data_IF_044810833300
#
_entry.id   IF_044810833300
#
_cell.length_a   1.000
_cell.length_b   1.000
_cell.length_c   1.000
_cell.angle_alpha   90.00
_cell.angle_beta   90.00
_cell.angle_gamma   90.00
#
_symmetry.space_group_name_H-M   'P 1'
#
loop_
_entity.id
_entity.type
_entity.pdbx_description
1 polymer ?
#
# COMPACT_ATOMS: atom_id res chain seq x y z
N UNK A 1 -3.34 11.67 -15.95
CA UNK A 1 -2.85 10.87 -14.45
C UNK A 1 -2.15 12.04 -13.53
N UNK A 2 -3.05 12.75 -13.15
CA UNK A 2 -2.39 13.93 -12.25
C UNK A 2 -1.67 13.20 -10.79
N UNK A 3 -0.16 13.62 -10.54
CA UNK A 3 0.41 12.58 -9.56
C UNK A 3 -0.10 13.73 -7.83
N UNK A 4 0.11 13.36 -6.95
CA UNK A 4 -0.87 13.64 -5.97
C UNK A 4 0.67 14.51 -5.08
N UNK A 5 0.32 15.20 -4.96
CA UNK A 5 1.36 16.51 -4.01
C UNK A 5 1.63 16.20 -2.84
N UNK A 6 1.17 14.99 -2.09
CA UNK A 6 1.40 14.37 -0.56
C UNK A 6 0.99 12.95 -1.04
N UNK A 7 1.97 11.68 -0.65
CA UNK A 7 1.95 10.56 -0.42
C UNK A 7 2.21 10.14 0.75
N UNK A 8 1.31 9.84 1.42
CA UNK A 8 1.48 9.24 2.91
C UNK A 8 2.10 8.06 3.28
N UNK A 9 3.21 7.48 4.00
CA UNK A 9 3.73 6.60 4.41
C UNK A 9 3.16 5.85 5.50
N UNK A 10 2.72 4.72 5.91
CA UNK A 10 2.24 4.51 6.94
C UNK A 10 3.15 3.26 6.77
N UNK A 11 3.73 2.66 8.39
CA UNK A 11 4.30 1.58 8.65
C UNK A 11 3.20 0.81 9.62
N UNK A 12 3.54 -0.51 9.71
CA UNK A 12 2.82 -1.49 9.92
C UNK A 12 3.48 -2.43 10.65
N UNK A 13 3.33 -3.15 11.83
CA UNK A 13 4.15 -4.26 12.08
C UNK A 13 3.75 -5.78 11.24
N UNK A 14 2.60 -5.72 10.53
CA UNK A 14 2.42 -6.72 9.64
C UNK A 14 1.55 -6.14 8.66
N UNK A 15 2.88 -5.89 7.81
CA UNK A 15 2.47 -5.11 6.23
C UNK A 15 1.94 -5.64 5.66
N UNK A 16 2.08 -7.34 5.59
CA UNK A 16 0.91 -8.35 4.43
C UNK A 16 0.17 -8.35 4.54
N UNK A 17 -0.36 -8.65 5.91
CA UNK A 17 -1.72 -8.48 6.28
C UNK A 17 -2.28 -7.25 6.44
N UNK A 18 -1.91 -6.00 6.99
CA UNK A 18 -2.14 -4.94 6.48
C UNK A 18 -2.92 -4.63 4.81
N UNK A 19 -2.24 -5.29 3.84
CA UNK A 19 -2.10 -5.28 2.23
C UNK A 19 -3.63 -5.87 2.38
N UNK A 20 -3.38 -7.45 2.50
CA UNK A 20 -5.04 -7.77 2.83
C UNK A 20 -6.17 -7.06 3.19
N UNK A 21 -6.12 -6.75 4.61
CA UNK A 21 -7.01 -6.37 4.77
C UNK A 21 -7.55 -4.97 4.08
N UNK A 22 -6.63 -3.98 3.37
CA UNK A 22 -6.99 -2.87 2.83
C UNK A 22 -7.46 -2.43 1.81
N UNK A 23 -7.26 -4.01 0.84
CA UNK A 23 -7.58 -4.36 -0.56
C UNK A 23 -9.14 -5.08 0.08
N UNK A 24 -9.27 -5.82 1.26
CA UNK A 24 -11.09 -6.78 1.40
C UNK A 24 -11.46 -5.58 2.00
N UNK A 25 -11.21 -4.54 3.06
CA UNK A 25 -12.15 -3.59 3.74
C UNK A 25 -12.82 -2.22 3.10
N UNK A 26 -11.81 -1.78 2.06
CA UNK A 26 -11.96 -0.82 1.16
C UNK A 26 -11.82 -0.99 0.03
N UNK A 27 -11.62 -1.98 -0.60
CA UNK A 27 -10.85 -2.00 -2.42
C UNK A 27 -9.76 -1.11 -2.72
N UNK A 28 -9.05 -1.19 -1.32
CA UNK A 28 -7.28 -0.37 -1.97
C UNK A 28 -6.76 -1.19 -3.04
N UNK A 29 -6.03 -0.99 -4.07
CA UNK A 29 -4.92 -1.70 -4.98
C UNK A 29 -3.80 -1.49 -4.77
N UNK A 30 -3.29 -2.99 -4.73
CA UNK A 30 -1.65 -3.18 -4.63
C UNK A 30 -0.91 -2.38 -6.39
N UNK A 31 0.07 -1.29 -5.95
CA UNK A 31 0.75 -0.91 -7.37
C UNK A 31 1.99 -1.85 -6.94
N UNK A 32 2.84 -1.15 -6.44
CA UNK A 32 3.99 -1.73 -5.98
C UNK A 32 4.58 -2.84 -4.94
N UNK A 33 4.73 -3.97 -4.55
CA UNK A 33 5.32 -4.14 -3.48
C UNK A 33 6.82 -4.82 -3.97
N UNK A 34 7.82 -4.46 -3.26
CA UNK A 34 9.07 -5.15 -2.89
C UNK A 34 9.25 -6.05 -1.62
N UNK A 35 9.44 -7.28 -1.84
CA UNK A 35 9.61 -8.19 -1.11
C UNK A 35 11.07 -8.25 -0.54
N UNK A 36 11.69 -8.66 0.90
CA UNK A 36 12.89 -9.38 1.28
C UNK A 36 12.44 -10.23 1.84
N UNK A 37 12.80 -11.90 1.40
CA UNK A 37 12.01 -12.74 2.03
C UNK A 37 10.35 -13.11 3.00
N UNK A 38 10.22 -13.33 4.00
CA UNK A 38 9.21 -13.03 4.47
C UNK A 38 8.68 -11.39 4.53
N UNK A 39 9.28 -10.51 4.42
CA UNK A 39 9.11 -9.05 4.59
C UNK A 39 8.65 -8.65 3.87
N UNK A 40 8.10 -7.30 3.83
CA UNK A 40 7.70 -6.25 2.43
C UNK A 40 8.57 -5.37 3.32
N UNK A 41 9.07 -4.76 2.48
CA UNK A 41 10.58 -3.44 2.18
C UNK A 41 9.83 -2.55 1.74
N UNK A 42 8.87 -2.34 1.18
CA UNK A 42 8.51 -1.29 0.21
C UNK A 42 6.70 -1.26 -0.07
N UNK A 43 5.61 -1.15 0.21
CA UNK A 43 4.60 -1.23 -0.58
C UNK A 43 3.84 0.28 -1.34
N UNK A 44 3.41 0.03 -2.01
CA UNK A 44 2.51 1.23 -2.89
C UNK A 44 0.96 0.98 -3.04
N UNK A 45 0.23 1.32 -2.76
CA UNK A 45 -1.05 0.92 -2.84
C UNK A 45 -1.97 2.23 -3.17
N UNK A 46 -3.38 2.07 -4.59
CA UNK A 46 -4.01 3.35 -4.36
C UNK A 46 -5.20 3.01 -4.20
N UNK A 47 -5.98 4.15 -3.90
CA UNK A 47 -7.29 4.57 -3.37
C UNK A 47 -7.96 5.41 -4.17
N UNK A 48 -8.82 5.57 -4.73
CA UNK A 48 -9.50 6.71 -5.44
C UNK A 48 -8.25 7.30 -6.36
N UNK A 49 -8.36 8.38 -6.20
CA UNK A 49 -7.37 9.37 -6.88
C UNK A 49 -5.90 9.28 -5.98
N UNK A 50 -5.96 8.92 -5.15
CA UNK A 50 -4.68 8.51 -3.55
C UNK A 50 -3.72 7.38 -4.06
N UNK A 51 -2.21 7.93 -3.80
CA UNK A 51 -1.25 7.25 -3.77
C UNK A 51 -0.55 6.86 -2.19
N UNK A 52 -0.20 5.47 -1.81
CA UNK A 52 -0.09 5.77 -0.25
C UNK A 52 0.84 4.32 -0.67
#
# INVERSE_FOLDING_TARGET
>A
MAWPDIIPHIRYEDAPAMLDWLEEAFGFTRRVVYEEGAQIVHAEVTFGTGLF
#
